data_IF_053452698625
#
_entry.id   IF_053452698625
#
_cell.length_a   1.000
_cell.length_b   1.000
_cell.length_c   1.000
_cell.angle_alpha   90.00
_cell.angle_beta   90.00
_cell.angle_gamma   90.00
#
_symmetry.space_group_name_H-M   'P 1'
#
loop_
_entity.id
_entity.type
_entity.pdbx_description
1 polymer ?
#
# COMPACT_ATOMS: atom_id res chain seq x y z
N UNK A 1 -18.34 -4.09 13.54
CA UNK A 1 -17.03 -4.08 13.85
C UNK A 1 -16.97 -4.84 15.25
N UNK A 2 -16.48 -6.08 15.52
CA UNK A 2 -16.39 -6.95 16.42
C UNK A 2 -14.74 -7.20 16.31
N UNK A 3 -13.88 -6.81 17.54
CA UNK A 3 -12.55 -7.59 17.52
C UNK A 3 -12.86 -8.93 17.04
N UNK A 4 -11.93 -9.52 16.01
CA UNK A 4 -11.08 -10.63 15.41
C UNK A 4 -10.08 -11.16 16.52
N UNK A 5 -10.23 -12.22 17.59
CA UNK A 5 -9.30 -13.16 18.20
C UNK A 5 -8.36 -14.13 17.05
N UNK A 6 -7.04 -13.42 16.94
CA UNK A 6 -5.85 -14.16 16.15
C UNK A 6 -5.87 -15.35 16.34
N UNK A 7 -6.06 -17.01 15.59
CA UNK A 7 -5.92 -17.96 15.46
C UNK A 7 -5.11 -18.77 16.67
N UNK A 8 -3.77 -18.07 16.55
CA UNK A 8 -2.88 -18.58 17.43
C UNK A 8 -2.94 -17.62 18.96
N UNK A 9 -2.97 -18.70 20.15
CA UNK A 9 -2.39 -17.55 20.99
C UNK A 9 -1.47 -17.89 22.07
N UNK A 10 -0.97 -17.38 22.78
CA UNK A 10 0.23 -17.16 23.39
C UNK A 10 0.21 -16.66 25.14
N UNK A 11 1.23 -17.46 25.44
CA UNK A 11 1.05 -17.71 26.99
C UNK A 11 1.81 -17.19 27.44
N UNK A 12 1.94 -15.70 28.41
CA UNK A 12 2.79 -14.71 28.71
C UNK A 12 2.69 -14.84 30.40
N UNK A 13 3.59 -14.24 30.88
CA UNK A 13 3.96 -14.22 32.60
C UNK A 13 3.84 -12.31 32.77
N UNK A 14 3.50 -12.67 34.24
CA UNK A 14 3.80 -10.98 34.45
C UNK A 14 4.57 -11.08 35.57
N UNK A 15 5.78 -10.37 35.38
CA UNK A 15 6.83 -10.06 36.14
C UNK A 15 6.92 -8.74 37.06
N UNK A 16 7.28 -8.72 38.52
CA UNK A 16 7.81 -7.38 38.91
C UNK A 16 8.60 -6.47 38.25
N UNK A 17 9.20 -5.27 37.99
CA UNK A 17 10.45 -4.28 37.36
C UNK A 17 10.34 -3.29 38.52
N UNK A 18 11.39 -3.26 38.84
CA UNK A 18 10.97 -1.83 40.53
C UNK A 18 9.41 -1.79 40.70
N UNK A 19 8.71 -0.62 40.44
CA UNK A 19 7.71 -0.20 41.62
C UNK A 19 6.52 -0.53 40.08
N UNK A 20 6.83 -1.58 39.33
CA UNK A 20 5.89 -1.71 37.75
C UNK A 20 6.13 -2.75 37.96
N UNK A 21 4.95 -3.54 37.11
CA UNK A 21 4.78 -5.03 36.55
C UNK A 21 5.44 -4.91 35.21
N UNK A 22 5.47 -5.72 34.60
CA UNK A 22 6.03 -6.12 32.80
C UNK A 22 4.91 -7.23 32.38
N UNK A 23 4.28 -6.67 31.39
CA UNK A 23 3.90 -8.38 30.87
C UNK A 23 4.92 -9.14 29.78
N UNK A 24 4.66 -9.88 29.35
CA UNK A 24 6.06 -10.02 28.40
C UNK A 24 5.00 -10.99 27.13
N UNK A 25 5.26 -9.80 26.13
CA UNK A 25 4.95 -10.30 24.68
C UNK A 25 6.00 -10.95 23.80
N UNK A 26 5.43 -11.96 24.02
CA UNK A 26 5.59 -12.89 22.16
C UNK A 26 6.59 -12.16 21.41
N UNK A 27 7.78 -12.75 20.88
CA UNK A 27 8.70 -12.24 19.98
C UNK A 27 8.01 -12.48 18.64
N UNK A 28 7.18 -13.45 18.09
CA UNK A 28 6.57 -13.78 17.09
C UNK A 28 5.18 -12.23 17.07
N UNK A 29 4.36 -12.10 18.52
CA UNK A 29 3.47 -10.29 18.70
C UNK A 29 4.61 -8.93 18.21
N UNK A 30 5.64 -9.65 18.74
CA UNK A 30 6.73 -8.17 18.33
C UNK A 30 7.33 -7.66 17.21
N UNK A 31 7.34 -9.32 16.36
CA UNK A 31 7.85 -8.76 15.07
C UNK A 31 6.48 -8.85 13.74
N UNK A 32 5.51 -9.75 14.55
CA UNK A 32 4.18 -9.55 13.28
C UNK A 32 4.28 -7.98 13.61
N UNK A 33 3.60 -7.46 14.48
CA UNK A 33 2.75 -6.10 14.89
C UNK A 33 4.10 -4.88 14.58
N UNK A 34 5.31 -5.55 14.59
CA UNK A 34 6.40 -4.27 14.16
C UNK A 34 6.75 -3.22 15.51
N UNK A 35 6.19 -3.84 16.89
CA UNK A 35 6.77 -3.12 17.99
C UNK A 35 7.55 -2.47 18.22
N UNK A 36 8.23 -1.17 19.00
CA UNK A 36 9.82 -0.84 19.12
C UNK A 36 9.64 -0.61 20.72
N UNK A 37 10.89 -1.02 21.04
CA UNK A 37 10.73 -0.36 22.46
C UNK A 37 10.80 1.37 22.46
N UNK A 38 10.24 1.55 24.04
CA UNK A 38 9.65 3.08 23.90
C UNK A 38 8.38 3.31 23.09
N UNK A 39 7.46 2.74 22.26
CA UNK A 39 6.46 3.06 21.68
C UNK A 39 5.27 3.51 22.74
N UNK A 40 4.75 4.41 22.21
CA UNK A 40 3.84 4.85 23.46
C UNK A 40 2.33 3.79 23.02
N UNK A 41 1.62 3.70 24.07
CA UNK A 41 0.55 2.73 24.25
C UNK A 41 -0.74 3.31 25.01
N UNK A 42 -1.69 2.22 24.76
CA UNK A 42 -2.75 2.93 25.95
C UNK A 42 -2.89 1.95 26.25
N UNK A 43 -3.16 1.13 27.71
CA UNK A 43 -3.54 0.33 28.46
C UNK A 43 -4.83 0.23 29.21
N UNK A 44 -5.83 -0.48 28.83
CA UNK A 44 -7.44 -0.46 29.56
C UNK A 44 -7.82 -1.91 30.04
N UNK A 45 -8.53 -1.70 30.87
CA UNK A 45 -8.63 -2.77 32.19
C UNK A 45 -10.27 -3.12 31.50
N UNK A 46 -10.80 -4.38 31.39
CA UNK A 46 -11.92 -4.77 30.38
C UNK A 46 -12.15 -5.89 31.62
N UNK A 47 -13.74 -5.97 31.66
CA UNK A 47 -14.24 -7.21 32.87
C UNK A 47 -15.34 -7.25 32.03
N UNK A 48 -15.73 -8.09 31.67
CA UNK A 48 -17.47 -9.35 31.45
C UNK A 48 -18.03 -9.67 32.70
N UNK A 49 -18.72 -9.87 32.47
CA UNK A 49 -19.78 -10.61 34.04
C UNK A 49 -20.86 -11.29 33.24
N UNK A 50 -20.43 -12.58 32.63
CA UNK A 50 -21.12 -13.35 31.89
C UNK A 50 -21.09 -14.85 31.02
N UNK A 51 -21.00 -16.48 31.68
CA UNK A 51 -21.50 -16.66 33.06
C UNK A 51 -20.48 -16.62 33.89
N UNK A 52 -19.23 -15.75 33.82
CA UNK A 52 -18.13 -16.09 35.18
C UNK A 52 -17.52 -14.20 34.98
N UNK A 53 -16.98 -14.00 36.00
CA UNK A 53 -16.40 -12.98 36.10
C UNK A 53 -14.94 -13.30 35.09
N UNK A 54 -15.06 -12.30 34.40
CA UNK A 54 -13.81 -12.82 33.61
C UNK A 54 -12.80 -11.08 33.60
N UNK A 55 -11.43 -11.03 33.79
CA UNK A 55 -10.87 -9.80 33.46
C UNK A 55 -9.79 -9.66 32.30
N UNK A 56 -9.67 -8.81 31.57
CA UNK A 56 -8.56 -8.87 30.30
C UNK A 56 -8.58 -7.14 30.83
N UNK A 57 -6.28 -6.99 30.27
CA UNK A 57 -5.70 -5.80 30.05
C UNK A 57 -5.43 -6.03 28.40
N UNK A 58 -6.14 -5.08 27.89
CA UNK A 58 -5.95 -4.76 26.40
C UNK A 58 -5.24 -3.39 26.51
N UNK A 59 -4.29 -3.92 25.01
CA UNK A 59 -3.08 -2.95 24.66
C UNK A 59 -3.58 -2.46 23.22
N UNK A 60 -3.67 -1.15 23.76
CA UNK A 60 -3.81 -0.59 21.85
C UNK A 60 -2.93 -0.28 21.74
N UNK A 61 -2.68 -0.09 20.50
CA UNK A 61 -1.55 0.07 19.63
C UNK A 61 -1.50 1.64 19.09
N UNK A 62 -2.87 1.68 18.52
CA UNK A 62 -3.26 2.58 17.84
C UNK A 62 -3.57 2.29 16.27
N UNK A 63 -3.98 3.62 15.53
CA UNK A 63 -4.03 3.05 14.08
C UNK A 63 -2.33 2.56 13.38
N UNK A 64 -2.84 1.70 12.52
CA UNK A 64 -0.94 1.48 12.15
C UNK A 64 -1.09 2.47 10.77
N UNK A 65 -0.26 3.07 10.48
CA UNK A 65 -0.48 3.84 9.18
C UNK A 65 1.27 3.57 8.69
N UNK A 66 0.97 3.44 7.06
CA UNK A 66 2.23 2.97 6.58
C UNK A 66 2.09 4.72 5.79
N UNK A 67 3.18 5.18 5.09
CA UNK A 67 3.71 6.31 4.24
C UNK A 67 3.97 5.62 3.40
N UNK A 68 3.70 5.43 1.73
CA UNK A 68 5.02 5.04 0.61
C UNK A 68 4.96 6.03 -0.05
N UNK A 69 6.18 6.42 -0.40
CA UNK A 69 6.52 6.86 -1.65
C UNK A 69 6.82 6.61 -2.65
N UNK A 70 6.44 6.56 -3.82
CA UNK A 70 6.06 6.44 -4.92
C UNK A 70 6.40 7.19 -6.49
N UNK A 71 6.69 6.55 -7.07
CA UNK A 71 7.17 7.26 -8.41
C UNK A 71 5.79 6.83 -9.41
N UNK A 72 5.51 7.34 -10.29
CA UNK A 72 4.67 7.38 -11.36
C UNK A 72 4.88 7.65 -12.49
N UNK A 73 3.71 7.71 -13.90
CA UNK A 73 4.00 8.70 -15.25
C UNK A 73 2.51 9.18 -15.09
N UNK A 74 2.62 10.03 -15.90
CA UNK A 74 1.13 10.73 -16.36
C UNK A 74 1.37 11.09 -17.71
N UNK A 75 0.21 10.78 -18.66
CA UNK A 75 0.83 11.17 -19.93
C UNK A 75 -0.41 11.51 -20.75
N UNK A 76 -0.52 12.89 -21.57
CA UNK A 76 -1.46 13.15 -22.51
C UNK A 76 -1.25 12.37 -23.47
N UNK A 77 -2.06 11.64 -24.43
CA UNK A 77 -2.49 11.07 -25.40
C UNK A 77 -3.71 11.59 -26.23
N UNK A 78 -3.65 11.87 -27.40
CA UNK A 78 -4.30 12.50 -29.03
C UNK A 78 -4.28 11.47 -29.90
N UNK A 79 -5.16 11.69 -30.73
CA UNK A 79 -5.38 10.45 -31.95
C UNK A 79 -6.01 9.20 -31.54
N UNK A 80 -6.45 8.65 -30.06
CA UNK A 80 -6.98 7.73 -29.43
C UNK A 80 -8.37 7.43 -29.85
N UNK A 81 -8.99 8.28 -30.93
CA UNK A 81 -10.39 7.50 -31.18
C UNK A 81 -10.18 6.02 -32.36
N UNK A 82 -9.31 5.80 -32.58
CA UNK A 82 -8.80 4.70 -33.56
C UNK A 82 -8.37 3.77 -32.62
N UNK A 83 -7.78 4.02 -31.13
CA UNK A 83 -7.07 3.14 -30.80
C UNK A 83 -8.24 2.91 -28.98
N UNK A 84 -9.08 2.92 -28.57
CA UNK A 84 -10.21 2.90 -27.40
C UNK A 84 -11.12 1.85 -28.60
N UNK A 85 -11.22 0.41 -27.44
CA UNK A 85 -11.86 -0.93 -27.96
C UNK A 85 -13.10 0.05 -27.34
N UNK A 86 -14.42 0.23 -28.45
CA UNK A 86 -15.83 0.30 -28.16
C UNK A 86 -16.16 -1.13 -27.39
N UNK A 87 -15.69 -1.66 -26.57
CA UNK A 87 -16.63 -2.94 -25.82
C UNK A 87 -17.34 -2.65 -25.05
N UNK A 88 -18.36 -2.99 -24.80
CA UNK A 88 -19.14 -3.10 -23.82
C UNK A 88 -18.92 -3.17 -22.10
N UNK A 89 -17.96 -2.47 -21.86
CA UNK A 89 -17.59 -2.09 -20.87
C UNK A 89 -17.88 -0.43 -20.25
N UNK A 90 -18.72 -0.02 -19.03
CA UNK A 90 -18.41 1.06 -18.76
C UNK A 90 -17.12 2.13 -19.18
N UNK A 91 -16.23 1.93 -19.26
CA UNK A 91 -14.72 2.35 -18.89
C UNK A 91 -13.84 2.07 -20.41
N UNK A 92 -13.67 3.21 -21.25
CA UNK A 92 -13.15 3.46 -22.35
C UNK A 92 -11.73 2.98 -21.71
N UNK A 93 -10.96 1.90 -22.90
CA UNK A 93 -9.37 1.88 -22.38
C UNK A 93 -8.61 1.84 -23.67
N UNK A 94 -7.12 1.79 -23.40
CA UNK A 94 -6.03 2.00 -24.15
C UNK A 94 -5.31 0.55 -24.48
N UNK A 95 -5.61 0.09 -24.98
CA UNK A 95 -4.71 -1.75 -24.22
C UNK A 95 -3.28 -1.58 -24.59
N UNK A 96 -2.72 -0.59 -25.47
CA UNK A 96 -1.15 -0.54 -25.39
C UNK A 96 -0.82 -0.09 -23.80
N UNK A 97 -1.15 0.84 -22.95
CA UNK A 97 -1.19 1.12 -21.62
C UNK A 97 -1.79 0.18 -20.68
N UNK A 98 -2.69 -0.76 -20.98
CA UNK A 98 -2.81 -1.87 -20.24
C UNK A 98 -2.08 -2.52 -20.18
N UNK A 99 -1.49 -3.17 -21.24
CA UNK A 99 -0.29 -4.21 -21.25
C UNK A 99 1.18 -3.81 -20.94
N UNK A 100 1.13 -2.96 -20.83
CA UNK A 100 2.49 -2.14 -20.21
C UNK A 100 2.20 -1.96 -18.41
N UNK A 101 1.41 -1.41 -18.10
CA UNK A 101 0.69 -1.70 -16.89
C UNK A 101 0.78 -2.51 -16.59
N UNK A 102 0.58 -4.28 -16.67
CA UNK A 102 0.84 -5.28 -16.73
C UNK A 102 2.14 -5.65 -16.32
N UNK A 103 2.55 -5.30 -17.42
CA UNK A 103 4.22 -5.94 -17.84
C UNK A 103 5.37 -5.40 -16.92
N UNK A 104 4.79 -4.04 -16.05
CA UNK A 104 5.79 -3.78 -15.36
C UNK A 104 5.30 -3.45 -13.47
N UNK A 105 3.66 -4.27 -13.75
CA UNK A 105 3.14 -4.37 -12.69
C UNK A 105 3.23 -3.09 -11.59
N UNK A 106 2.11 -2.01 -12.73
CA UNK A 106 1.57 -0.80 -12.32
C UNK A 106 0.61 -1.39 -10.73
N UNK A 107 0.97 -0.14 -9.94
CA UNK A 107 -0.47 -0.53 -8.96
C UNK A 107 -1.21 0.12 -9.06
N UNK A 108 -1.53 1.12 -9.87
CA UNK A 108 -3.01 1.64 -10.28
C UNK A 108 -2.52 2.04 -11.51
N UNK A 109 -3.59 1.66 -12.24
CA UNK A 109 -3.89 3.03 -13.35
C UNK A 109 -4.92 3.31 -13.52
N UNK A 110 -5.39 4.74 -14.32
CA UNK A 110 -6.46 5.24 -14.70
C UNK A 110 -6.46 5.78 -15.79
N UNK A 111 -7.38 5.89 -16.62
CA UNK A 111 -7.97 6.65 -17.88
C UNK A 111 -8.88 7.62 -17.66
N UNK A 112 -8.94 8.72 -18.21
CA UNK A 112 -9.80 9.92 -18.46
C UNK A 112 -9.37 10.15 -19.86
N UNK A 113 -10.69 10.07 -20.68
CA UNK A 113 -10.98 11.23 -22.18
C UNK A 113 -11.93 12.16 -21.69
N UNK A 114 -11.23 12.93 -22.18
CA UNK A 114 -10.95 14.90 -22.27
C UNK A 114 -12.46 14.91 -23.74
N UNK A 115 -12.97 15.74 -23.55
CA UNK A 115 -13.66 16.21 -25.00
C UNK A 115 -13.40 16.33 -25.78
N UNK A 116 -12.45 16.54 -25.88
CA UNK A 116 -11.54 17.14 -27.33
C UNK A 116 -10.59 16.28 -27.90
N UNK A 117 -11.18 14.53 -27.24
CA UNK A 117 -10.49 13.37 -27.77
C UNK A 117 -9.47 12.70 -27.55
N UNK A 118 -8.49 13.52 -26.54
CA UNK A 118 -7.65 13.32 -25.64
C UNK A 118 -7.81 12.33 -24.45
N UNK A 119 -7.06 11.57 -24.42
CA UNK A 119 -6.46 10.59 -23.30
C UNK A 119 -5.58 11.11 -22.40
N UNK A 120 -6.08 11.27 -20.70
CA UNK A 120 -5.08 11.35 -19.66
C UNK A 120 -5.06 10.28 -19.01
N UNK A 121 -3.85 9.71 -18.75
CA UNK A 121 -3.17 8.34 -18.03
C UNK A 121 -2.59 8.18 -17.26
N UNK A 122 -2.64 8.00 -16.14
CA UNK A 122 -1.61 7.86 -14.52
C UNK A 122 -1.57 6.76 -14.71
N UNK A 123 -0.37 6.42 -14.82
CA UNK A 123 0.15 4.95 -14.34
C UNK A 123 1.32 5.25 -12.90
N UNK A 124 0.61 4.91 -11.82
CA UNK A 124 0.88 3.99 -10.51
C UNK A 124 2.01 3.06 -10.46
N UNK A 125 3.54 3.20 -9.78
CA UNK A 125 4.04 2.08 -9.53
C UNK A 125 4.53 2.15 -8.06
N UNK A 126 3.67 1.91 -7.07
CA UNK A 126 3.84 1.82 -5.77
C UNK A 126 4.34 0.26 -5.62
N UNK A 127 4.87 0.15 -4.14
CA UNK A 127 5.13 -1.29 -3.70
C UNK A 127 4.74 -2.24 -3.01
N UNK A 128 3.09 -1.42 -2.13
CA UNK A 128 1.82 -1.91 -1.80
C UNK A 128 1.04 -2.67 -2.56
N UNK A 129 1.08 -4.00 -2.19
CA UNK A 129 -0.20 -4.76 -3.29
C UNK A 129 -1.21 -5.39 -2.21
N UNK A 130 -1.93 -5.12 -2.82
CA UNK A 130 -3.55 -6.34 -1.65
C UNK A 130 -2.62 -7.56 -1.55
N UNK A 131 -1.91 -8.12 -2.00
CA UNK A 131 -1.45 -9.33 -1.50
C UNK A 131 0.19 -9.92 -0.61
N UNK A 132 0.74 -8.69 -1.30
CA UNK A 132 2.45 -8.36 -0.82
C UNK A 132 3.03 -6.82 -0.65
N UNK A 133 4.06 -7.01 -0.26
CA UNK A 133 4.96 -5.72 -0.66
C UNK A 133 6.24 -6.05 -1.70
N UNK A 134 6.24 -5.26 -2.55
CA UNK A 134 7.13 -5.76 -3.95
C UNK A 134 8.30 -4.78 -4.13
N UNK A 135 8.84 -4.86 -4.89
CA UNK A 135 10.06 -3.93 -4.72
C UNK A 135 10.06 -2.33 -5.43
N UNK A 136 10.27 -1.13 -4.56
CA UNK A 136 9.98 -0.07 -4.75
C UNK A 136 10.49 0.53 -6.51
N UNK A 137 10.20 0.83 -7.58
CA UNK A 137 10.74 1.13 -8.81
C UNK A 137 11.64 2.34 -8.33
N UNK A 138 12.63 2.45 -8.68
CA UNK A 138 13.41 4.10 -8.72
C UNK A 138 13.16 4.48 -9.61
N UNK A 139 13.15 5.97 -9.82
CA UNK A 139 13.06 7.24 -10.66
C UNK A 139 13.25 6.39 -12.42
N UNK A 140 14.94 6.13 -12.18
CA UNK A 140 15.55 5.42 -13.53
C UNK A 140 14.52 4.30 -14.07
N UNK A 141 14.55 3.81 -13.58
CA UNK A 141 13.20 2.53 -13.59
C UNK A 141 12.30 2.94 -14.81
N UNK A 142 11.50 3.78 -13.69
CA UNK A 142 10.06 4.78 -14.44
C UNK A 142 10.63 5.71 -15.55
N UNK A 143 11.82 6.28 -15.83
CA UNK A 143 12.10 6.58 -16.82
C UNK A 143 12.12 5.79 -18.22
N UNK A 144 12.79 4.48 -18.30
CA UNK A 144 12.53 3.99 -19.04
C UNK A 144 11.12 2.86 -19.30
N UNK A 145 10.76 2.88 -18.26
CA UNK A 145 8.47 2.68 -18.65
C UNK A 145 8.20 3.52 -19.40
N UNK A 146 8.65 5.07 -19.53
CA UNK A 146 7.68 6.24 -19.91
C UNK A 146 8.09 6.13 -20.87
N UNK A 147 9.61 5.96 -21.36
CA UNK A 147 10.05 6.15 -23.10
C UNK A 147 9.97 4.74 -23.86
N UNK A 148 9.51 3.45 -22.97
CA UNK A 148 8.71 2.58 -23.83
C UNK A 148 7.28 3.20 -24.06
N UNK A 149 6.78 3.12 -22.97
CA UNK A 149 5.06 4.49 -23.07
C UNK A 149 4.86 4.91 -24.10
N UNK A 150 6.00 5.84 -24.67
CA UNK A 150 6.16 6.72 -26.21
C UNK A 150 5.93 5.95 -27.41
N UNK A 151 6.73 5.28 -27.60
CA UNK A 151 7.43 4.08 -28.61
C UNK A 151 6.34 3.47 -28.81
N UNK A 152 5.60 2.76 -27.31
CA UNK A 152 4.52 2.20 -27.91
C UNK A 152 2.97 2.72 -28.35
N UNK A 153 2.54 3.54 -27.55
CA UNK A 153 1.91 4.64 -27.85
C UNK A 153 1.54 5.24 -29.39
N UNK A 154 2.91 5.52 -29.61
CA UNK A 154 3.08 5.82 -31.45
C UNK A 154 3.24 4.87 -32.30
N UNK A 155 3.61 3.62 -31.78
CA UNK A 155 3.90 2.75 -33.16
C UNK A 155 2.20 2.24 -33.21
N UNK A 156 1.12 2.15 -32.10
CA UNK A 156 0.13 2.10 -32.13
C UNK A 156 -1.11 3.07 -33.14
N UNK A 157 -0.22 4.12 -32.87
CA UNK A 157 -0.93 5.28 -33.94
C UNK A 157 -1.40 6.48 -33.15
N UNK A 158 -0.86 6.68 -31.92
CA UNK A 158 -1.49 7.75 -31.28
C UNK A 158 -0.17 8.56 -30.96
N UNK A 159 -0.84 9.94 -30.15
CA UNK A 159 0.45 10.90 -30.68
C UNK A 159 0.52 11.86 -28.99
N UNK A 160 2.15 11.00 -28.18
CA UNK A 160 1.83 11.54 -26.97
C UNK A 160 2.81 13.04 -26.77
N UNK A 161 1.49 13.92 -26.51
CA UNK A 161 1.55 15.18 -26.25
C UNK A 161 2.35 15.72 -25.19
N UNK A 162 2.28 14.91 -24.66
CA UNK A 162 2.65 14.97 -23.04
C UNK A 162 3.34 13.88 -22.01
N UNK A 163 4.31 13.51 -21.47
CA UNK A 163 4.38 12.56 -20.59
C UNK A 163 5.52 12.80 -19.39
N UNK A 164 4.77 13.30 -18.56
CA UNK A 164 6.09 13.76 -17.13
C UNK A 164 5.74 12.37 -15.87
N UNK A 165 7.17 12.57 -15.21
CA UNK A 165 7.07 11.39 -14.00
C UNK A 165 6.69 12.54 -13.05
N UNK A 166 6.30 11.92 -11.78
CA UNK A 166 5.82 12.40 -10.83
C UNK A 166 6.20 11.43 -9.65
N UNK A 167 6.23 12.19 -8.33
CA UNK A 167 6.99 11.77 -7.47
C UNK A 167 5.38 11.87 -6.20
N UNK A 168 5.30 10.85 -5.38
CA UNK A 168 4.11 11.39 -4.71
C UNK A 168 4.34 10.24 -3.38
N UNK A 169 3.70 10.85 -2.15
CA UNK A 169 3.75 10.22 -1.00
C UNK A 169 1.61 10.08 -0.71
N UNK A 170 1.40 8.32 -0.42
CA UNK A 170 0.47 7.74 0.00
C UNK A 170 0.56 7.20 1.33
N UNK A 171 -0.75 7.62 1.76
CA UNK A 171 -0.91 6.98 3.21
C UNK A 171 -2.07 5.91 3.35
N UNK A 172 -1.31 4.88 3.96
CA UNK A 172 -2.32 3.37 4.00
C UNK A 172 -2.64 3.28 5.60
N UNK A 173 -4.02 2.80 5.96
CA UNK A 173 -4.50 2.21 7.33
C UNK A 173 -5.04 1.41 7.19
N UNK A 174 -4.88 0.45 5.66
CA UNK A 174 -5.87 -1.11 5.82
C UNK A 174 -4.83 -2.18 5.27
N UNK A 175 -3.29 -1.27 5.75
CA UNK A 175 -2.32 -2.85 5.54
C UNK A 175 -1.72 -3.34 6.70
N UNK A 176 -2.01 -4.67 6.48
CA UNK A 176 -1.22 -5.48 8.05
C UNK A 176 -0.35 -5.28 8.22
N UNK A 177 0.32 -5.26 9.17
CA UNK A 177 1.92 -4.91 10.13
C UNK A 177 2.76 -5.97 9.80
N UNK A 178 2.22 -7.19 9.58
CA UNK A 178 2.70 -8.79 9.35
C UNK A 178 3.08 -8.72 7.51
N UNK A 179 2.53 -7.74 6.91
CA UNK A 179 2.87 -7.85 5.31
C UNK A 179 4.43 -6.90 5.09
N UNK A 180 4.55 -5.92 6.06
CA UNK A 180 5.46 -4.95 6.23
C UNK A 180 6.36 -5.83 6.94
N UNK A 181 6.44 -6.82 7.86
CA UNK A 181 7.55 -7.07 8.78
C UNK A 181 8.12 -8.21 7.87
N UNK A 182 7.18 -8.73 7.18
CA UNK A 182 7.61 -10.05 6.13
C UNK A 182 8.58 -9.84 5.04
N UNK A 183 8.40 -8.35 4.65
CA UNK A 183 8.97 -7.59 3.24
C UNK A 183 10.82 -7.38 3.11
N UNK A 184 11.23 -7.68 2.44
CA UNK A 184 12.69 -7.42 2.06
C UNK A 184 12.78 -5.33 2.13
N UNK A 185 12.09 -5.26 1.81
CA UNK A 185 11.92 -3.98 1.64
C UNK A 185 11.13 -2.64 2.68
N UNK A 186 11.18 -3.96 4.10
CA UNK A 186 10.71 -2.49 4.87
C UNK A 186 11.53 -1.55 5.92
N UNK A 187 12.74 -1.87 5.37
CA UNK A 187 13.61 -0.61 5.86
C UNK A 187 14.47 0.23 4.80
N UNK A 188 13.38 0.16 3.41
CA UNK A 188 13.52 1.14 2.25
C UNK A 188 13.37 2.64 2.46
N UNK A 189 13.69 3.24 2.10
CA UNK A 189 13.42 5.04 1.98
C UNK A 189 11.87 4.95 1.37
N UNK A 190 11.60 4.67 0.67
CA UNK A 190 10.34 4.93 0.33
C UNK A 190 9.14 4.30 1.18
N UNK A 191 9.33 3.45 2.51
CA UNK A 191 8.21 2.67 3.25
C UNK A 191 8.67 3.71 4.89
N UNK A 192 8.12 4.15 5.40
CA UNK A 192 7.66 4.43 6.58
C UNK A 192 6.44 3.67 7.34
N UNK A 193 6.68 3.54 8.58
CA UNK A 193 5.37 2.98 9.10
C UNK A 193 5.36 3.07 11.05
N UNK A 194 4.37 3.58 10.99
CA UNK A 194 4.00 3.74 12.20
C UNK A 194 2.46 3.37 13.27
N UNK A 195 2.56 3.27 14.86
CA UNK A 195 1.76 3.40 15.57
C UNK A 195 1.13 3.94 15.83
N UNK A 196 -0.13 5.02 15.77
CA UNK A 196 -0.70 6.48 15.63
C UNK A 196 -1.34 6.11 17.11
N UNK A 197 -1.50 6.57 18.05
CA UNK A 197 -2.19 6.28 19.41
C UNK A 197 -3.17 7.59 19.43
#
# INVERSE_FOLDING_TARGET
>A
MSWEEEAITFTGSIRRSGSSYVVTIPVELFHRFLLKEGQSLKIFGMVRRSPEFQGMIGVFLGAFRVVEKHYGIEARIGGVESLVEEAEKPARSLPVVEALAEKYNATGLSFSLSKDGKAKVKMVFGSITPQSIIKPKSRREVEKIKEELIAEVEAAGGIVEEAKIFEEETEWYTVDPSLIAKSPYKNSENLRWEWKV
#
